data_IF_487486579911
#
_entry.id   IF_487486579911
#
_cell.length_a   1.000
_cell.length_b   1.000
_cell.length_c   1.000
_cell.angle_alpha   90.00
_cell.angle_beta   90.00
_cell.angle_gamma   90.00
#
_symmetry.space_group_name_H-M   'P 1'
#
loop_
_entity.id
_entity.type
_entity.pdbx_description
1 polymer ?
#
# COMPACT_ATOMS: atom_id res chain seq x y z
N UNK A 1 0.81 -19.23 -5.82
CA UNK A 1 -0.19 -18.41 -6.27
C UNK A 1 -0.11 -16.71 -6.31
N UNK A 2 -0.91 -15.90 -6.79
CA UNK A 2 -0.77 -14.20 -6.93
C UNK A 2 -2.13 -13.51 -7.53
N UNK A 3 -2.10 -12.45 -7.76
CA UNK A 3 -3.56 -11.96 -7.85
C UNK A 3 -4.28 -12.34 -8.98
N UNK A 4 -5.01 -12.37 -8.93
CA UNK A 4 -6.11 -12.96 -10.29
C UNK A 4 -6.03 -11.79 -11.81
N UNK A 5 -5.65 -12.43 -12.72
CA UNK A 5 -5.94 -12.41 -13.56
C UNK A 5 -4.98 -11.15 -14.23
N UNK A 6 -4.09 -11.12 -13.25
CA UNK A 6 -2.57 -9.71 -13.20
C UNK A 6 -1.37 -10.04 -12.68
N UNK A 7 -1.06 -11.26 -13.64
CA UNK A 7 0.38 -11.86 -13.95
C UNK A 7 1.39 -10.77 -13.52
N UNK A 8 1.12 -9.22 -14.17
CA UNK A 8 2.35 -8.61 -13.73
C UNK A 8 2.57 -7.68 -12.47
N UNK A 9 1.46 -7.50 -11.81
CA UNK A 9 1.48 -7.16 -10.26
C UNK A 9 1.68 -8.18 -9.43
N UNK A 10 1.21 -9.50 -9.77
CA UNK A 10 1.69 -11.01 -9.64
C UNK A 10 3.50 -11.07 -9.17
N UNK A 11 3.82 -10.88 -10.58
CA UNK A 11 5.52 -10.96 -10.51
C UNK A 11 6.45 -9.99 -9.67
N UNK A 12 5.73 -8.80 -9.85
CA UNK A 12 6.68 -7.64 -8.70
C UNK A 12 5.99 -7.87 -7.18
N UNK A 13 5.25 -8.78 -6.68
CA UNK A 13 4.76 -8.38 -5.91
C UNK A 13 5.21 -9.74 -4.82
N UNK A 14 5.35 -10.74 -5.28
CA UNK A 14 5.45 -12.28 -5.07
C UNK A 14 6.55 -12.64 -5.76
N UNK A 15 8.04 -12.29 -5.26
CA UNK A 15 9.46 -12.09 -5.57
C UNK A 15 9.80 -13.67 -5.20
N UNK A 16 11.15 -14.25 -6.23
CA UNK A 16 11.68 -15.19 -5.28
C UNK A 16 12.57 -15.34 -3.72
N UNK A 17 12.18 -16.21 -3.55
CA UNK A 17 13.00 -15.76 -1.59
C UNK A 17 14.49 -16.51 -2.18
N UNK A 18 15.25 -15.44 -1.25
CA UNK A 18 16.76 -15.38 -1.31
C UNK A 18 17.07 -16.43 -0.29
N UNK A 19 16.28 -16.42 1.06
CA UNK A 19 16.54 -16.72 2.37
C UNK A 19 16.79 -18.46 2.32
N UNK A 20 17.96 -18.67 2.66
CA UNK A 20 18.53 -20.42 2.61
C UNK A 20 17.83 -21.41 3.43
N UNK A 21 16.75 -20.62 4.52
CA UNK A 21 16.46 -21.81 5.45
C UNK A 21 15.13 -22.18 5.49
N UNK A 22 14.49 -22.05 4.14
CA UNK A 22 13.36 -23.07 3.59
C UNK A 22 12.41 -23.25 3.57
N UNK A 23 11.57 -21.63 3.67
CA UNK A 23 10.50 -21.38 4.07
C UNK A 23 9.52 -20.72 2.94
N UNK A 24 9.31 -21.46 2.03
CA UNK A 24 8.83 -21.19 0.40
C UNK A 24 9.34 -20.84 -0.61
N UNK A 25 8.98 -20.65 -1.76
CA UNK A 25 9.76 -20.41 -2.98
C UNK A 25 10.07 -18.98 -3.31
N UNK A 26 8.72 -18.48 -2.57
CA UNK A 26 8.64 -16.81 -2.59
C UNK A 26 8.21 -16.12 -1.54
N UNK A 27 8.51 -14.66 -1.40
CA UNK A 27 8.39 -13.53 -0.49
C UNK A 27 7.40 -13.11 -0.95
N UNK A 28 6.38 -12.36 -0.15
CA UNK A 28 5.76 -11.49 -0.84
C UNK A 28 6.02 -9.63 -0.06
N UNK A 29 6.30 -9.05 -1.06
CA UNK A 29 6.55 -7.72 -0.86
C UNK A 29 5.45 -6.72 -0.18
N UNK A 30 5.46 -6.47 0.99
CA UNK A 30 3.91 -5.96 1.63
C UNK A 30 3.70 -4.34 1.58
N UNK A 31 5.25 -3.89 1.08
CA UNK A 31 5.22 -2.37 1.02
C UNK A 31 5.18 -1.59 2.88
N UNK A 32 4.93 -2.74 3.49
CA UNK A 32 5.21 -1.84 5.05
C UNK A 32 6.66 -1.88 5.39
N UNK A 33 7.18 -0.49 6.00
CA UNK A 33 8.41 -0.25 6.59
C UNK A 33 8.16 -0.38 7.68
N UNK A 34 9.25 -1.34 8.24
CA UNK A 34 9.23 -1.74 9.63
C UNK A 34 11.23 -1.99 10.05
N UNK A 35 11.09 -1.96 11.62
CA UNK A 35 12.40 -2.27 11.88
C UNK A 35 12.46 -3.04 13.11
N UNK A 36 13.36 -3.85 13.40
CA UNK A 36 14.04 -4.20 14.30
C UNK A 36 14.30 -3.71 15.76
N UNK A 37 14.18 -3.86 16.86
CA UNK A 37 14.44 -3.46 17.89
C UNK A 37 16.01 -4.25 18.58
N UNK A 38 16.41 -4.13 19.72
CA UNK A 38 17.91 -4.35 20.16
C UNK A 38 16.75 -5.77 20.98
N UNK A 39 15.48 -6.11 21.50
CA UNK A 39 15.14 -7.05 22.35
C UNK A 39 14.52 -8.32 20.86
N UNK A 40 14.87 -7.67 19.27
CA UNK A 40 14.15 -8.63 18.62
C UNK A 40 12.74 -8.93 17.85
N UNK A 41 12.26 -7.78 18.90
CA UNK A 41 10.54 -7.15 18.02
C UNK A 41 10.97 -5.97 16.45
N UNK A 42 10.12 -6.34 16.44
CA UNK A 42 9.55 -5.89 14.88
C UNK A 42 8.36 -4.94 14.90
N UNK A 43 8.76 -3.33 14.88
CA UNK A 43 8.06 -2.24 14.74
C UNK A 43 7.70 -1.93 13.22
N UNK A 44 6.73 -1.54 13.27
CA UNK A 44 6.25 -0.79 12.03
C UNK A 44 6.35 0.88 12.27
N UNK A 45 6.69 1.05 11.11
CA UNK A 45 7.20 2.57 10.56
C UNK A 45 6.04 2.98 10.06
N UNK A 46 6.06 2.94 8.92
CA UNK A 46 5.27 3.28 7.88
C UNK A 46 4.88 2.43 6.84
N UNK A 47 4.34 3.02 5.89
CA UNK A 47 4.28 2.38 4.21
C UNK A 47 5.47 2.97 3.49
N UNK A 48 6.09 2.46 2.34
CA UNK A 48 6.60 2.67 1.57
C UNK A 48 6.04 3.22 0.33
N UNK A 49 4.54 3.02 0.14
CA UNK A 49 3.90 3.51 -1.09
C UNK A 49 2.49 4.34 -0.51
N UNK A 50 1.52 4.80 -1.10
CA UNK A 50 0.46 5.68 -0.88
C UNK A 50 -0.68 4.92 -0.49
N UNK A 51 -0.54 3.88 0.25
CA UNK A 51 -1.47 3.12 0.47
C UNK A 51 -2.21 3.65 2.23
N UNK A 52 -3.19 3.81 2.50
CA UNK A 52 -3.74 4.18 3.74
C UNK A 52 -4.97 3.52 4.19
N UNK A 53 -4.86 3.71 5.52
CA UNK A 53 -5.98 2.61 6.25
C UNK A 53 -7.15 3.82 7.09
N UNK A 54 -8.03 3.79 6.12
CA UNK A 54 -9.28 4.88 7.29
C UNK A 54 -10.52 4.04 7.17
N UNK A 55 -11.00 4.18 8.56
CA UNK A 55 -11.84 3.62 9.45
C UNK A 55 -12.21 2.35 9.10
N UNK A 56 -10.84 1.46 9.19
CA UNK A 56 -10.66 -0.08 8.93
C UNK A 56 -10.33 -0.32 7.32
N UNK A 57 -10.76 0.26 6.24
CA UNK A 57 -10.38 0.16 5.25
C UNK A 57 -9.37 -0.12 4.33
N UNK A 58 -8.78 -0.85 3.48
CA UNK A 58 -7.08 -0.20 3.00
C UNK A 58 -7.90 0.52 1.77
N UNK A 59 -7.11 1.51 1.53
CA UNK A 59 -7.82 2.50 0.49
C UNK A 59 -6.53 2.68 -0.76
N UNK A 60 -6.71 2.43 -2.06
CA UNK A 60 -5.56 2.83 -3.21
C UNK A 60 -6.03 3.92 -3.48
N UNK A 61 -4.94 5.39 -3.01
CA UNK A 61 -5.37 6.72 -3.41
C UNK A 61 -5.60 6.88 -4.86
N UNK A 62 -4.58 6.37 -5.47
CA UNK A 62 -4.67 5.73 -7.29
C UNK A 62 -5.89 5.77 -7.70
N UNK A 63 -6.31 4.58 -7.15
CA UNK A 63 -7.80 4.16 -7.92
C UNK A 63 -9.11 5.43 -7.52
N UNK A 64 -8.70 6.33 -6.49
CA UNK A 64 -9.74 7.08 -6.80
C UNK A 64 -8.75 8.29 -7.68
N UNK A 65 -7.94 8.68 -7.86
CA UNK A 65 -7.68 9.72 -8.57
C UNK A 65 -8.08 9.48 -10.14
N UNK A 66 -7.98 8.05 -10.23
CA UNK A 66 -8.06 6.89 -11.93
C UNK A 66 -9.57 7.22 -11.78
N UNK A 67 -10.74 7.16 -10.84
CA UNK A 67 -12.09 7.31 -11.25
C UNK A 67 -11.94 8.87 -11.05
N UNK A 68 -11.48 9.57 -10.74
CA UNK A 68 -12.06 11.49 -11.02
C UNK A 68 -11.64 11.73 -12.30
N UNK A 69 -10.31 10.82 -12.62
CA UNK A 69 -10.03 11.56 -13.89
C UNK A 69 -10.89 11.34 -15.06
N UNK A 70 -11.81 10.29 -14.59
CA UNK A 70 -12.97 9.85 -15.77
C UNK A 70 -13.85 10.98 -16.20
N UNK A 71 -14.08 11.73 -15.50
CA UNK A 71 -14.85 12.48 -15.55
C UNK A 71 -14.27 14.04 -16.43
N UNK A 72 -14.89 14.00 -17.35
CA UNK A 72 -14.47 15.62 -18.30
C UNK A 72 -13.90 16.88 -17.87
N UNK A 73 -14.92 17.49 -16.89
CA UNK A 73 -14.27 18.52 -16.23
C UNK A 73 -12.99 18.41 -15.28
N UNK A 74 -12.30 17.41 -14.98
CA UNK A 74 -11.27 17.31 -14.05
C UNK A 74 -9.87 16.51 -15.18
N UNK A 75 -9.09 17.60 -15.47
CA UNK A 75 -7.91 17.56 -16.20
C UNK A 75 -6.96 16.83 -15.09
N UNK A 76 -6.71 16.93 -13.92
CA UNK A 76 -5.78 16.49 -12.88
C UNK A 76 -6.56 16.51 -11.68
N UNK A 77 -5.60 15.75 -10.74
CA UNK A 77 -6.32 15.04 -9.46
C UNK A 77 -5.29 14.40 -8.74
N UNK A 78 -5.26 14.96 -6.96
CA UNK A 78 -4.37 14.51 -6.15
C UNK A 78 -5.19 13.69 -5.23
N UNK A 79 -5.10 12.63 -4.65
CA UNK A 79 -6.20 12.43 -3.68
C UNK A 79 -4.66 12.41 -2.55
N UNK A 80 -5.23 12.77 -1.57
CA UNK A 80 -4.30 12.34 0.02
C UNK A 80 -5.42 12.29 0.90
N UNK A 81 -4.35 11.23 1.71
CA UNK A 81 -5.28 11.10 3.27
C UNK A 81 -4.63 12.48 4.41
N UNK A 82 -5.50 12.83 5.09
CA UNK A 82 -5.44 13.81 5.73
C UNK A 82 -6.45 13.74 7.08
N UNK A 83 -5.18 14.00 8.01
CA UNK A 83 -5.86 13.99 9.59
C UNK A 83 -6.76 15.27 9.62
N UNK A 84 -7.67 14.70 10.28
CA UNK A 84 -8.71 15.80 10.95
C UNK A 84 -8.60 16.26 12.59
N UNK A 85 -9.08 17.20 13.17
CA UNK A 85 -9.29 17.85 14.59
C UNK A 85 -9.14 16.79 15.41
N UNK A 86 -9.84 15.42 14.92
CA UNK A 86 -10.31 14.27 16.11
C UNK A 86 -8.72 13.40 15.83
N UNK A 87 -8.01 13.55 14.80
CA UNK A 87 -6.77 12.49 14.62
C UNK A 87 -7.06 11.61 13.53
N UNK A 88 -8.44 11.74 12.90
CA UNK A 88 -9.01 10.59 12.10
C UNK A 88 -8.85 11.07 11.12
N UNK A 89 -8.13 10.05 10.11
CA UNK A 89 -7.86 10.23 8.90
C UNK A 89 -8.81 10.05 7.92
N UNK A 90 -8.95 11.24 6.94
CA UNK A 90 -10.00 11.54 5.47
C UNK A 90 -9.30 12.11 4.43
N UNK A 91 -10.03 11.45 3.65
CA UNK A 91 -9.82 11.28 2.32
C UNK A 91 -10.05 12.77 1.52
N UNK A 92 -9.15 13.51 1.58
CA UNK A 92 -9.26 14.88 0.24
C UNK A 92 -8.46 14.50 -0.69
N UNK A 93 -9.41 15.65 -2.40
CA UNK A 93 -8.82 15.32 -3.12
C UNK A 93 -8.76 16.78 -3.75
N UNK A 94 -7.16 16.79 -4.37
CA UNK A 94 -7.30 18.04 -4.48
C UNK A 94 -6.81 18.82 -6.02
#
# INVERSE_FOLDING_TARGET
>A
RGYLNDPEHTAQAFLPNPFKDGMGDRIYKTGDLARFTLDGRMIFVSRSDFQVKIRGYRIELGEIEAALLKHDAVSQCLTIAREDKNGQNRIVNV
#
